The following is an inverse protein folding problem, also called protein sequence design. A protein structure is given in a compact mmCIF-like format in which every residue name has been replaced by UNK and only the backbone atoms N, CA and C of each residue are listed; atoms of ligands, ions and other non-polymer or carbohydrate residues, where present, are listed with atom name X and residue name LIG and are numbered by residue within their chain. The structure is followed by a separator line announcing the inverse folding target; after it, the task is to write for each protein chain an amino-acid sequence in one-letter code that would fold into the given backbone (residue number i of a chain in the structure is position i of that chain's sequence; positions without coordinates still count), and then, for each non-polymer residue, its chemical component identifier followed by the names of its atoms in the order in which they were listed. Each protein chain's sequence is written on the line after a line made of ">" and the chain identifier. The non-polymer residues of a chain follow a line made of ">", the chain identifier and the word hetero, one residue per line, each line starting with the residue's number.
data_IF_618368507652
#
_entry.id   IF_618368507652
#
_cell.length_a   1.000
_cell.length_b   1.000
_cell.length_c   1.000
_cell.angle_alpha   90.00
_cell.angle_beta   90.00
_cell.angle_gamma   90.00
#
_symmetry.space_group_name_H-M   'P 1'
#
loop_
_entity.id
_entity.type
_entity.pdbx_description
1 polymer ?
#
# COMPACT_ATOMS: atom_id res chain seq x y z
N UNK A 1 4.47 29.58 -0.60
CA UNK A 1 3.45 28.62 -1.39
C UNK A 1 4.04 27.33 -0.84
N UNK A 2 3.19 26.37 -0.37
CA UNK A 2 3.30 24.77 -0.01
C UNK A 2 3.98 24.11 -1.23
N UNK A 3 5.24 24.04 -1.65
CA UNK A 3 5.73 23.34 -2.57
C UNK A 3 5.71 21.54 -1.88
N UNK A 4 5.23 20.83 -2.99
CA UNK A 4 5.33 19.41 -2.45
C UNK A 4 6.78 18.79 -2.62
N UNK A 5 7.69 19.70 -2.82
CA UNK A 5 9.40 19.55 -2.92
C UNK A 5 9.78 19.61 -1.42
N UNK A 6 9.31 20.18 -0.25
CA UNK A 6 10.00 20.33 0.62
C UNK A 6 8.43 19.66 1.72
N UNK A 7 7.74 19.48 1.47
CA UNK A 7 6.41 18.99 2.30
C UNK A 7 6.20 17.71 2.93
N UNK A 8 7.07 16.78 2.59
CA UNK A 8 7.44 15.25 2.88
C UNK A 8 8.75 14.83 3.61
N UNK A 9 8.54 14.06 4.56
CA UNK A 9 9.85 14.09 5.40
C UNK A 9 10.93 13.16 4.67
N UNK A 10 10.21 12.58 3.52
CA UNK A 10 11.62 11.95 2.93
C UNK A 10 11.04 11.75 1.35
N UNK A 11 11.99 11.92 0.42
CA UNK A 11 11.67 11.20 -0.93
C UNK A 11 13.16 10.49 -1.40
N UNK A 12 12.52 9.06 -2.05
CA UNK A 12 13.12 8.21 -2.55
C UNK A 12 13.09 8.27 -4.07
N UNK A 13 15.03 8.45 -4.68
CA UNK A 13 15.21 8.51 -6.10
C UNK A 13 15.15 7.79 -6.93
N UNK A 14 14.53 7.42 -7.62
CA UNK A 14 14.28 5.92 -8.78
C UNK A 14 15.11 6.93 -9.90
N UNK A 15 16.28 5.91 -10.59
CA UNK A 15 16.81 6.47 -12.06
C UNK A 15 16.66 4.97 -12.81
N UNK A 16 15.93 5.08 -14.43
CA UNK A 16 16.06 3.66 -15.21
C UNK A 16 15.43 2.35 -14.35
N UNK A 17 14.53 2.66 -13.09
CA UNK A 17 13.89 1.38 -12.71
C UNK A 17 14.39 1.18 -11.57
N UNK A 18 15.48 1.90 -11.01
CA UNK A 18 16.40 1.32 -9.84
C UNK A 18 16.37 2.42 -8.81
N UNK A 19 16.70 2.36 -7.86
CA UNK A 19 16.58 2.83 -6.28
C UNK A 19 18.02 3.34 -6.13
N UNK A 20 18.21 4.93 -6.45
CA UNK A 20 19.41 5.25 -5.58
C UNK A 20 19.71 6.02 -4.78
N UNK A 21 18.57 6.89 -3.81
CA UNK A 21 18.93 7.35 -2.90
C UNK A 21 17.90 7.94 -1.91
N UNK A 22 17.84 8.44 -0.93
CA UNK A 22 16.53 9.16 0.03
C UNK A 22 17.01 10.24 -0.08
N UNK A 23 16.24 11.36 -0.23
CA UNK A 23 16.71 12.74 -0.04
C UNK A 23 15.98 13.85 1.22
N UNK A 24 15.55 14.51 1.44
CA UNK A 24 15.16 15.66 2.50
C UNK A 24 13.88 16.08 1.93
N UNK A 25 14.18 16.72 0.10
CA UNK A 25 13.78 17.67 -0.47
C UNK A 25 14.12 17.17 -1.79
N UNK A 26 13.62 18.13 -2.79
CA UNK A 26 13.73 18.07 -4.21
C UNK A 26 14.06 19.28 -5.06
N UNK A 27 14.98 20.21 -4.06
CA UNK A 27 15.07 21.68 -4.36
C UNK A 27 16.27 21.31 -5.30
N UNK A 28 16.99 20.26 -5.49
CA UNK A 28 18.20 20.00 -6.49
C UNK A 28 17.72 19.51 -7.97
N UNK A 29 16.40 19.43 -7.78
CA UNK A 29 15.64 18.24 -8.70
C UNK A 29 14.69 19.32 -9.98
N UNK A 30 15.01 19.75 -10.96
CA UNK A 30 14.60 20.32 -11.96
C UNK A 30 13.00 19.80 -12.11
N UNK A 31 11.93 20.44 -11.47
CA UNK A 31 10.84 20.10 -11.45
C UNK A 31 9.79 20.18 -12.43
N UNK A 32 10.29 21.22 -13.77
CA UNK A 32 9.46 22.20 -15.16
C UNK A 32 8.68 20.98 -15.66
N UNK A 33 9.46 19.68 -15.87
CA UNK A 33 8.66 18.85 -16.64
C UNK A 33 8.20 17.66 -15.73
N UNK A 34 7.66 17.78 -14.29
CA UNK A 34 6.90 17.00 -13.92
C UNK A 34 5.65 16.30 -13.46
N UNK A 35 4.97 15.76 -13.65
CA UNK A 35 3.26 15.61 -13.40
C UNK A 35 3.72 14.41 -11.86
N UNK A 36 2.98 15.11 -10.99
CA UNK A 36 2.52 14.31 -9.67
C UNK A 36 1.51 13.62 -9.53
N UNK A 37 1.98 12.69 -9.10
CA UNK A 37 0.36 11.50 -8.94
C UNK A 37 0.24 11.35 -7.13
N UNK A 38 -0.76 11.71 -6.61
CA UNK A 38 -0.65 11.36 -5.15
C UNK A 38 -2.08 10.11 -5.11
N UNK A 39 -1.07 9.11 -4.61
CA UNK A 39 -1.56 7.93 -4.65
C UNK A 39 -2.28 7.70 -3.20
N UNK A 40 -2.99 7.17 -2.54
CA UNK A 40 -3.97 6.80 -1.80
C UNK A 40 -3.41 5.88 -0.99
N UNK A 41 -3.31 6.23 0.92
CA UNK A 41 -2.70 5.33 1.85
C UNK A 41 -4.04 4.51 2.52
N UNK A 42 -4.15 3.21 2.47
CA UNK A 42 -4.48 2.34 3.70
C UNK A 42 -5.10 2.56 4.85
N UNK A 43 -5.24 4.24 5.06
CA UNK A 43 -5.76 4.27 6.14
C UNK A 43 -6.85 4.43 6.67
N UNK A 44 -7.70 4.91 5.65
CA UNK A 44 -9.03 5.05 5.36
C UNK A 44 -9.95 3.21 5.72
N UNK A 45 -9.22 2.28 5.13
CA UNK A 45 -9.35 1.12 5.60
C UNK A 45 -8.87 0.80 6.83
N UNK A 46 -7.79 1.29 7.22
CA UNK A 46 -7.62 1.08 8.86
C UNK A 46 -8.65 1.22 9.90
N UNK A 47 -9.56 2.58 9.34
CA UNK A 47 -10.27 3.02 10.27
C UNK A 47 -11.52 2.76 10.22
N UNK A 48 -11.86 2.04 9.27
CA UNK A 48 -13.58 1.22 8.85
C UNK A 48 -13.05 0.26 9.70
N UNK A 49 -12.32 -0.87 9.79
CA UNK A 49 -11.83 -1.73 10.56
C UNK A 49 -12.00 -1.62 12.06
N UNK A 50 -11.19 -0.22 12.74
CA UNK A 50 -11.14 -0.20 14.32
C UNK A 50 -13.03 0.61 14.50
N UNK A 51 -13.42 1.20 13.47
CA UNK A 51 -14.49 1.61 14.03
C UNK A 51 -15.76 0.75 14.07
N UNK A 52 -15.61 -0.24 13.25
CA UNK A 52 -16.46 -1.62 13.39
C UNK A 52 -15.94 -2.97 14.40
N UNK A 53 -15.00 -2.43 15.67
CA UNK A 53 -14.00 -3.07 16.47
C UNK A 53 -13.75 -4.38 16.06
N UNK A 54 -13.13 -4.15 14.96
CA UNK A 54 -12.06 -5.35 14.40
C UNK A 54 -10.86 -5.03 14.64
N UNK A 55 -9.87 -5.89 14.77
CA UNK A 55 -8.47 -5.54 14.92
C UNK A 55 -7.90 -5.42 14.15
N UNK A 56 -7.25 -4.58 14.02
CA UNK A 56 -5.85 -4.06 13.24
C UNK A 56 -4.39 -4.70 14.43
N UNK A 57 -3.99 -5.74 13.24
CA UNK A 57 -2.66 -6.39 14.15
C UNK A 57 -1.22 -5.30 14.66
N UNK A 58 -1.06 -4.67 13.21
CA UNK A 58 0.20 -3.95 13.00
C UNK A 58 0.24 -2.69 13.86
N UNK A 59 -1.10 -2.10 14.14
CA UNK A 59 -1.09 -1.00 15.01
C UNK A 59 -1.37 -1.49 16.48
N UNK A 60 -1.65 -2.31 16.65
CA UNK A 60 -1.82 -2.93 17.99
C UNK A 60 -0.22 -3.75 18.74
N UNK A 61 0.35 -3.45 17.66
CA UNK A 61 2.23 -3.30 18.31
C UNK A 61 3.17 -2.65 17.47
N UNK A 62 2.61 -1.45 16.85
CA UNK A 62 3.08 -0.92 16.57
C UNK A 62 4.77 -0.66 15.55
N UNK A 63 3.81 -1.39 14.45
CA UNK A 63 4.72 -2.08 13.78
C UNK A 63 3.59 -1.05 11.66
N UNK A 64 4.26 -0.83 10.79
CA UNK A 64 4.37 -0.78 9.83
C UNK A 64 3.43 -1.99 9.03
N UNK A 65 2.57 -1.71 8.65
CA UNK A 65 1.57 -2.86 7.01
C UNK A 65 2.19 -3.64 6.81
N UNK A 66 2.62 -5.21 6.56
CA UNK A 66 3.52 -5.71 5.65
C UNK A 66 2.49 -5.93 4.78
N UNK A 67 3.29 -5.47 3.65
CA UNK A 67 2.82 -5.79 2.21
C UNK A 67 3.75 -6.43 1.77
N UNK A 68 3.31 -7.50 0.35
CA UNK A 68 3.91 -8.41 0.01
C UNK A 68 3.74 -8.13 -1.61
N UNK A 69 4.62 -8.80 -2.67
CA UNK A 69 4.53 -8.76 -3.94
C UNK A 69 3.82 -9.94 -4.13
N UNK A 70 2.85 -9.87 -4.95
CA UNK A 70 2.01 -10.98 -5.45
C UNK A 70 2.33 -11.55 -6.87
N UNK A 71 1.57 -12.53 -7.23
CA UNK A 71 1.54 -12.95 -8.76
C UNK A 71 0.30 -12.30 -9.95
N UNK A 72 -0.61 -11.25 -8.84
CA UNK A 72 -1.83 -10.79 -9.48
C UNK A 72 -1.19 -9.57 -10.49
N UNK A 73 -1.59 -9.66 -11.83
CA UNK A 73 -0.82 -8.91 -13.12
C UNK A 73 -1.95 -7.40 -12.80
N UNK A 74 -1.27 -6.35 -12.65
CA UNK A 74 -1.99 -5.23 -12.72
C UNK A 74 -2.38 -4.96 -14.49
N UNK A 75 -3.20 -4.06 -14.94
CA UNK A 75 -3.68 -3.91 -16.47
C UNK A 75 -2.42 -3.18 -16.47
N UNK A 76 -1.69 -3.78 -17.43
CA UNK A 76 -0.57 -2.83 -18.41
C UNK A 76 -1.41 -1.40 -19.19
N UNK A 77 -0.59 -0.58 -19.07
CA UNK A 77 -0.59 0.61 -19.49
C UNK A 77 0.52 1.28 -20.38
N UNK A 78 0.87 1.53 -21.88
CA UNK A 78 1.91 1.95 -22.29
C UNK A 78 3.07 0.94 -21.96
N UNK A 79 4.41 1.62 -21.65
CA UNK A 79 5.33 1.34 -20.70
C UNK A 79 5.05 0.26 -19.45
N UNK A 80 4.07 0.68 -18.74
CA UNK A 80 3.87 0.42 -17.79
C UNK A 80 3.17 -0.88 -17.42
N UNK A 81 4.05 -1.59 -16.92
CA UNK A 81 3.49 -3.06 -16.46
C UNK A 81 4.11 -3.76 -14.94
N UNK A 82 3.73 -4.29 -14.31
CA UNK A 82 3.74 -5.20 -12.77
C UNK A 82 3.05 -5.97 -12.48
N UNK A 83 2.84 -6.64 -10.94
CA UNK A 83 1.69 -7.03 -10.53
C UNK A 83 1.55 -6.13 -8.98
N UNK A 84 0.40 -6.28 -8.30
CA UNK A 84 -0.34 -6.12 -7.00
C UNK A 84 0.83 -6.51 -5.98
N UNK A 85 1.00 -5.20 -5.12
CA UNK A 85 1.63 -5.32 -3.92
C UNK A 85 0.30 -4.96 -3.16
N UNK A 86 0.14 -6.21 -2.38
CA UNK A 86 -0.70 -6.46 -1.05
C UNK A 86 -0.58 -6.12 -0.04
N UNK A 87 -1.20 -5.25 0.98
CA UNK A 87 -1.14 -5.05 2.39
C UNK A 87 -2.19 -6.30 2.78
N UNK A 88 -1.74 -6.85 3.81
CA UNK A 88 -2.12 -8.13 4.34
C UNK A 88 -2.34 -7.66 6.12
N UNK A 89 -3.61 -8.05 6.25
CA UNK A 89 -4.15 -7.92 7.68
C UNK A 89 -4.56 -9.21 8.04
N UNK A 90 -3.93 -9.34 9.33
CA UNK A 90 -4.63 -11.23 9.64
C UNK A 90 -5.67 -10.77 10.49
N UNK A 91 -6.82 -11.94 10.10
CA UNK A 91 -8.01 -11.15 10.72
C UNK A 91 -8.82 -12.93 10.94
N UNK A 92 -9.73 -12.99 12.12
CA UNK A 92 -10.15 -14.10 12.94
C UNK A 92 -11.32 -14.94 11.81
N UNK A 93 -11.22 -15.61 11.47
CA UNK A 93 -12.40 -16.48 10.54
C UNK A 93 -13.83 -15.93 10.86
N UNK A 94 -14.17 -15.97 11.64
CA UNK A 94 -15.68 -15.60 12.13
C UNK A 94 -15.88 -14.09 11.79
N UNK A 95 -14.71 -13.07 11.83
CA UNK A 95 -14.91 -11.85 11.36
C UNK A 95 -14.00 -11.23 9.94
N UNK A 96 -14.09 -12.33 9.00
CA UNK A 96 -13.46 -11.99 7.87
C UNK A 96 -14.46 -11.69 7.23
N UNK A 97 -15.72 -11.91 7.02
CA UNK A 97 -16.91 -11.51 6.38
C UNK A 97 -17.01 -9.96 6.58
N UNK A 98 -17.47 -9.34 8.27
CA UNK A 98 -17.27 -8.45 8.37
C UNK A 98 -16.72 -7.48 7.90
N UNK A 99 -14.96 -8.00 8.07
CA UNK A 99 -14.21 -7.03 7.80
C UNK A 99 -14.42 -6.59 5.64
N UNK A 100 -14.43 -7.66 5.22
CA UNK A 100 -14.79 -7.59 3.81
C UNK A 100 -16.12 -6.98 3.51
N UNK A 101 -17.38 -6.87 4.28
CA UNK A 101 -18.12 -6.15 4.06
C UNK A 101 -18.04 -4.09 4.51
N UNK A 102 -17.75 -4.00 5.90
CA UNK A 102 -16.97 -2.56 6.22
C UNK A 102 -16.21 -1.47 5.22
N UNK A 103 -15.15 -2.71 4.67
CA UNK A 103 -14.25 -2.13 3.57
C UNK A 103 -14.78 -1.92 2.04
N UNK A 104 -15.81 -3.07 1.61
CA UNK A 104 -16.03 -2.61 0.10
C UNK A 104 -16.60 -1.30 -0.22
N UNK A 105 -16.87 -0.93 0.77
CA UNK A 105 -17.76 0.33 0.40
C UNK A 105 -16.98 1.87 0.46
N UNK A 106 -15.89 1.72 0.09
CA UNK A 106 -14.81 2.57 0.18
C UNK A 106 -14.51 3.27 -0.83
N UNK A 107 -14.85 2.99 -2.05
CA UNK A 107 -15.46 3.01 -3.77
C UNK A 107 -14.28 4.41 -4.01
N UNK A 108 -13.43 5.06 -3.49
CA UNK A 108 -12.72 6.54 -3.54
C UNK A 108 -10.76 6.22 -3.60
N UNK A 109 -10.78 5.26 -2.56
CA UNK A 109 -9.69 4.75 -2.24
C UNK A 109 -8.93 3.34 -2.02
N UNK A 110 -9.81 2.84 -1.22
CA UNK A 110 -9.72 1.51 -1.07
C UNK A 110 -10.87 0.56 -1.37
N UNK A 111 -11.12 -0.76 -2.00
CA UNK A 111 -12.06 -1.83 -2.23
C UNK A 111 -12.15 -2.86 -1.10
N UNK A 112 -13.05 -3.45 -1.54
CA UNK A 112 -13.03 -5.00 -0.92
C UNK A 112 -11.67 -5.53 -1.48
N UNK A 113 -11.19 -6.38 -0.55
CA UNK A 113 -9.64 -7.40 -0.36
C UNK A 113 -9.61 -8.02 -1.75
N UNK A 114 -8.48 -7.71 -2.18
CA UNK A 114 -7.67 -8.51 -3.50
C UNK A 114 -7.48 -9.74 -3.39
N UNK A 115 -8.07 -10.31 -2.19
CA UNK A 115 -7.47 -12.07 -1.59
C UNK A 115 -7.88 -12.18 -0.17
N UNK A 116 -8.68 -13.32 -0.03
CA UNK A 116 -8.55 -13.82 1.49
C UNK A 116 -8.50 -15.19 1.36
N UNK A 117 -7.66 -15.69 2.18
CA UNK A 117 -7.32 -16.76 2.08
C UNK A 117 -6.15 -17.26 2.10
N UNK A 118 -5.47 -18.46 1.49
CA UNK A 118 -4.08 -19.22 1.38
C UNK A 118 -3.23 -17.98 0.57
N UNK A 119 -2.03 -17.87 1.30
CA UNK A 119 -1.08 -16.79 0.74
C UNK A 119 -0.22 -17.13 -0.78
N UNK A 120 0.00 -18.19 -0.73
CA UNK A 120 0.43 -19.01 -2.27
C UNK A 120 -0.18 -18.79 -3.18
N UNK A 121 -1.66 -18.88 -3.06
CA UNK A 121 -2.51 -18.81 -4.07
C UNK A 121 -1.83 -17.11 -5.33
N UNK A 122 -1.65 -16.24 -4.42
CA UNK A 122 -1.18 -15.06 -4.97
C UNK A 122 0.16 -14.84 -4.54
N UNK A 123 1.28 -15.92 -4.82
CA UNK A 123 2.22 -16.05 -4.87
C UNK A 123 3.02 -15.98 -3.86
N UNK A 124 2.72 -15.51 -2.56
CA UNK A 124 2.96 -15.08 -1.51
C UNK A 124 3.05 -16.59 -0.45
N UNK A 125 4.91 -16.61 -0.50
CA UNK A 125 5.15 -17.68 0.20
C UNK A 125 5.25 -18.04 1.89
N UNK A 126 5.66 -16.81 2.70
CA UNK A 126 5.88 -16.63 4.00
C UNK A 126 5.43 -14.97 3.93
N UNK A 127 4.78 -15.26 5.10
CA UNK A 127 4.41 -14.10 5.90
C UNK A 127 4.86 -13.19 6.91
N UNK A 128 6.32 -13.96 6.93
CA UNK A 128 6.69 -13.38 8.21
C UNK A 128 7.96 -12.89 7.66
N UNK A 129 8.21 -12.77 6.43
CA UNK A 129 9.03 -11.94 5.46
C UNK A 129 8.98 -11.30 4.50
N UNK A 130 7.70 -10.22 5.02
CA UNK A 130 7.16 -9.20 3.88
C UNK A 130 7.93 -8.52 3.18
N UNK A 131 8.10 -8.18 1.48
CA UNK A 131 8.87 -7.09 1.02
C UNK A 131 9.03 -5.94 1.33
N UNK A 132 7.84 -5.23 1.83
CA UNK A 132 7.92 -4.10 2.26
C UNK A 132 7.39 -3.87 3.95
N UNK A 133 8.05 -3.32 4.72
CA UNK A 133 7.54 -3.20 6.54
C UNK A 133 8.18 -1.88 6.50
#
# INVERSE_FOLDING_TARGET
>A
MWTFETDQSAYGIFKNGVFTRTVTDLLDIPFDDFVTFFIGCSHSFELALTAAGLPVRHQQVDRAVPSYKTTIACFPSGPFSGNVVASMRPMPRDLVQRAAQVTAVLDQVHGAPVHIGHPCWIGVKDLLHPEYD
#
